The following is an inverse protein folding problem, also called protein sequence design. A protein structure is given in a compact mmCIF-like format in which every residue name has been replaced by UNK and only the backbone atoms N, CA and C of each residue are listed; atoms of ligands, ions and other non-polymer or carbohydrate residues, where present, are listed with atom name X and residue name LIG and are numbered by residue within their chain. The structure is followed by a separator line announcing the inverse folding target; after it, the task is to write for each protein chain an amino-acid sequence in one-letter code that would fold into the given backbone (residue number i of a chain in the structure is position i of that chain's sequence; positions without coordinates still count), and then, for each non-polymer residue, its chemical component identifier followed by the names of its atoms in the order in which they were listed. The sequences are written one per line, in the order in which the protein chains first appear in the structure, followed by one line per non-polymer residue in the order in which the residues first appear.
data_IF_454088076227
#
_entry.id   IF_454088076227
#
_cell.length_a   1.000
_cell.length_b   1.000
_cell.length_c   1.000
_cell.angle_alpha   90.00
_cell.angle_beta   90.00
_cell.angle_gamma   90.00
#
_symmetry.space_group_name_H-M   'P 1'
#
loop_
_entity.id
_entity.type
_entity.pdbx_description
1 polymer ?
#
# COMPACT_ATOMS: atom_id res chain seq x y z
N UNK A 1 -28.97 -42.26 -34.80
CA UNK A 1 -29.78 -41.41 -33.65
C UNK A 1 -29.49 -42.28 -32.45
N UNK A 2 -28.34 -41.69 -31.54
CA UNK A 2 -28.93 -40.36 -30.72
C UNK A 2 -27.31 -40.28 -30.47
N UNK A 3 -27.33 -38.77 -30.24
CA UNK A 3 -26.28 -37.70 -30.56
C UNK A 3 -25.98 -38.06 -28.72
N UNK A 4 -24.98 -38.00 -28.21
CA UNK A 4 -24.46 -37.85 -27.04
C UNK A 4 -24.17 -36.46 -26.90
N UNK A 5 -25.06 -35.60 -26.85
CA UNK A 5 -24.63 -34.34 -26.01
C UNK A 5 -24.40 -34.29 -24.72
N UNK A 6 -23.26 -34.66 -24.68
CA UNK A 6 -22.95 -34.03 -23.27
C UNK A 6 -22.98 -32.59 -23.25
N UNK A 7 -24.07 -31.92 -22.60
CA UNK A 7 -24.38 -31.25 -21.82
C UNK A 7 -23.46 -31.09 -20.22
N UNK A 8 -21.95 -30.69 -20.81
CA UNK A 8 -21.49 -30.31 -19.51
C UNK A 8 -21.58 -28.95 -20.08
N UNK A 9 -22.60 -28.25 -19.71
CA UNK A 9 -22.64 -26.78 -19.67
C UNK A 9 -22.53 -26.62 -18.20
N UNK A 10 -20.63 -26.25 -17.95
CA UNK A 10 -20.91 -25.44 -16.72
C UNK A 10 -21.39 -25.24 -15.59
N UNK A 11 -22.26 -25.45 -14.73
CA UNK A 11 -22.70 -24.53 -13.60
C UNK A 11 -21.72 -23.30 -13.21
N UNK A 12 -21.43 -22.51 -14.22
CA UNK A 12 -21.09 -21.59 -13.83
C UNK A 12 -22.18 -20.27 -14.32
N UNK A 13 -23.15 -20.78 -12.93
CA UNK A 13 -23.83 -19.63 -12.42
C UNK A 13 -22.74 -18.64 -11.63
N UNK A 14 -22.59 -17.39 -12.51
CA UNK A 14 -21.41 -16.57 -12.08
C UNK A 14 -22.62 -15.81 -10.73
N UNK A 15 -21.81 -16.30 -9.43
CA UNK A 15 -22.53 -15.93 -8.29
C UNK A 15 -22.17 -14.21 -8.35
N UNK A 16 -23.22 -13.17 -7.29
CA UNK A 16 -23.23 -12.20 -7.44
C UNK A 16 -21.50 -11.63 -7.28
N UNK A 17 -20.86 -12.20 -6.38
CA UNK A 17 -19.14 -12.13 -5.92
C UNK A 17 -18.64 -11.87 -7.08
N UNK A 18 -18.59 -12.80 -7.75
CA UNK A 18 -17.46 -13.49 -8.92
C UNK A 18 -18.05 -11.89 -10.31
N UNK A 19 -19.22 -11.97 -10.29
CA UNK A 19 -19.42 -10.95 -11.31
C UNK A 19 -19.03 -9.36 -10.82
N UNK A 20 -19.47 -9.30 -9.92
CA UNK A 20 -18.98 -7.64 -8.95
C UNK A 20 -17.41 -7.77 -8.30
N UNK A 21 -16.26 -8.85 -8.17
CA UNK A 21 -15.07 -8.62 -8.18
C UNK A 21 -14.33 -8.62 -9.71
N UNK A 22 -15.27 -9.60 -10.95
CA UNK A 22 -14.49 -9.04 -12.25
C UNK A 22 -15.14 -8.08 -13.10
N UNK A 23 -15.87 -6.87 -11.99
CA UNK A 23 -16.21 -6.32 -13.50
C UNK A 23 -15.04 -4.83 -13.27
N UNK A 24 -15.29 -4.09 -13.94
CA UNK A 24 -14.34 -2.98 -14.49
C UNK A 24 -14.27 -2.00 -12.91
N UNK A 25 -13.12 -1.57 -12.87
CA UNK A 25 -12.83 -0.63 -11.71
C UNK A 25 -13.01 -1.40 -10.58
N UNK A 26 -13.39 -3.16 -10.15
CA UNK A 26 -12.90 -3.83 -8.77
C UNK A 26 -11.96 -4.49 -8.96
N UNK A 27 -10.59 -4.15 -9.89
CA UNK A 27 -9.66 -4.96 -9.80
C UNK A 27 -8.96 -4.91 -8.51
N UNK A 28 -9.21 -4.03 -7.15
CA UNK A 28 -8.51 -3.96 -6.21
C UNK A 28 -9.09 -4.72 -4.95
N UNK A 29 -10.28 -5.34 -4.96
CA UNK A 29 -11.44 -6.16 -4.34
C UNK A 29 -10.52 -7.58 -4.29
N UNK A 30 -10.53 -8.41 -3.20
CA UNK A 30 -10.65 -9.81 -3.29
C UNK A 30 -12.11 -10.25 -3.15
N UNK A 31 -12.33 -11.89 -3.45
CA UNK A 31 -13.62 -12.32 -3.04
C UNK A 31 -13.67 -12.56 -1.82
N UNK A 32 -14.64 -12.24 -1.26
CA UNK A 32 -15.19 -13.30 0.07
C UNK A 32 -15.40 -13.80 0.67
N UNK A 33 -15.47 -15.00 1.08
CA UNK A 33 -15.96 -16.38 1.53
C UNK A 33 -17.25 -15.99 2.00
N UNK A 34 -17.59 -17.43 1.44
CA UNK A 34 -19.68 -17.14 1.64
C UNK A 34 -19.62 -17.83 3.09
N UNK A 35 -18.70 -18.66 3.92
CA UNK A 35 -19.15 -18.67 5.47
C UNK A 35 -18.90 -17.68 5.54
N UNK A 36 -17.59 -16.36 5.80
CA UNK A 36 -18.02 -15.02 6.40
C UNK A 36 -18.84 -14.63 6.03
N UNK A 37 -19.87 -13.91 5.18
CA UNK A 37 -20.95 -13.59 4.80
C UNK A 37 -22.00 -13.75 5.32
N UNK A 38 -22.25 -15.09 5.62
CA UNK A 38 -23.44 -15.83 5.83
C UNK A 38 -23.34 -15.70 8.23
N UNK A 39 -21.93 -15.69 8.27
CA UNK A 39 -21.87 -15.37 9.89
C UNK A 39 -22.43 -13.85 10.09
N UNK A 40 -23.67 -13.83 10.82
CA UNK A 40 -23.88 -12.50 11.67
C UNK A 40 -22.89 -11.82 12.67
N UNK A 41 -21.94 -12.81 13.45
CA UNK A 41 -21.47 -11.79 13.99
C UNK A 41 -20.40 -10.74 13.54
N UNK A 42 -19.54 -10.94 12.20
CA UNK A 42 -19.05 -10.85 11.30
C UNK A 42 -19.84 -9.04 10.34
N UNK A 43 -21.00 -9.55 10.69
CA UNK A 43 -21.69 -7.81 9.97
C UNK A 43 -22.01 -7.02 10.77
N UNK A 44 -22.26 -7.54 11.97
CA UNK A 44 -22.32 -6.76 13.43
C UNK A 44 -22.15 -5.52 13.23
N UNK A 45 -23.41 -4.56 13.06
CA UNK A 45 -23.45 -2.78 13.11
C UNK A 45 -23.84 -2.41 11.74
N UNK A 46 -23.51 -3.26 10.71
CA UNK A 46 -23.62 -2.70 9.08
C UNK A 46 -25.20 -2.41 8.67
N UNK A 47 -26.04 -3.04 9.53
CA UNK A 47 -27.18 -2.85 9.74
C UNK A 47 -27.84 -1.55 9.84
N UNK A 48 -27.00 -0.87 10.43
CA UNK A 48 -27.70 0.97 10.61
C UNK A 48 -26.83 1.46 9.40
N UNK A 49 -25.87 1.34 8.92
CA UNK A 49 -24.75 2.19 7.80
C UNK A 49 -25.32 2.11 7.06
N UNK A 50 -26.14 0.33 6.15
CA UNK A 50 -26.59 0.19 5.01
C UNK A 50 -28.01 0.32 4.88
N UNK A 51 -28.64 0.98 3.80
CA UNK A 51 -29.96 0.69 3.65
C UNK A 51 -30.49 0.12 2.75
N UNK A 52 -31.55 -0.53 3.39
CA UNK A 52 -32.31 -1.71 2.84
C UNK A 52 -30.98 -3.20 3.06
N UNK A 53 -30.46 -3.16 4.08
CA UNK A 53 -29.80 -4.32 4.50
C UNK A 53 -29.97 -5.32 4.35
N UNK A 54 -30.90 -5.94 4.32
CA UNK A 54 -31.58 -7.56 4.32
C UNK A 54 -31.45 -7.60 3.10
N UNK A 55 -32.00 -6.67 1.93
CA UNK A 55 -32.24 -6.95 0.67
C UNK A 55 -30.73 -7.30 -0.10
N UNK A 56 -29.87 -5.99 0.19
CA UNK A 56 -28.54 -5.72 -0.05
C UNK A 56 -27.60 -7.08 0.42
N UNK A 57 -28.14 -8.15 1.41
CA UNK A 57 -27.20 -9.18 2.07
C UNK A 57 -27.92 -10.28 1.07
N UNK A 58 -29.12 -10.82 0.65
CA UNK A 58 -29.69 -11.57 0.15
C UNK A 58 -29.31 -11.49 -1.40
N UNK A 59 -29.05 -9.84 -2.27
CA UNK A 59 -28.15 -9.71 -3.33
C UNK A 59 -26.75 -10.35 -3.26
N UNK A 60 -26.13 -10.04 -2.22
CA UNK A 60 -24.76 -10.59 -2.07
C UNK A 60 -24.33 -12.09 -2.24
N UNK A 61 -25.76 -13.03 -1.45
CA UNK A 61 -25.58 -14.36 -1.27
C UNK A 61 -26.31 -14.79 -2.55
N UNK A 62 -26.96 -14.46 -3.63
CA UNK A 62 -27.58 -14.85 -4.30
C UNK A 62 -28.68 -15.50 -4.12
N UNK A 63 -29.77 -14.66 -2.88
CA UNK A 63 -30.83 -15.25 -2.35
C UNK A 63 -31.93 -14.38 -2.50
N UNK A 64 -31.79 -13.03 -3.69
CA UNK A 64 -32.70 -12.58 -3.68
C UNK A 64 -33.40 -12.68 -4.49
N UNK A 65 -34.51 -12.89 -4.20
CA UNK A 65 -35.82 -13.71 -4.79
C UNK A 65 -37.50 -12.12 -4.76
N UNK A 66 -36.50 -11.07 -5.18
CA UNK A 66 -38.08 -9.97 -5.15
C UNK A 66 -38.17 -9.31 -6.92
N UNK A 67 -39.20 -9.66 -6.98
CA UNK A 67 -40.09 -8.44 -8.23
C UNK A 67 -40.03 -6.92 -7.86
N UNK A 68 -38.87 -6.46 -7.89
CA UNK A 68 -38.96 -4.81 -7.76
C UNK A 68 -39.09 -4.11 -8.76
N UNK A 69 -39.75 -2.96 -9.15
CA UNK A 69 -39.51 -2.24 -9.82
C UNK A 69 -37.68 -1.34 -10.14
N UNK A 70 -37.65 -1.64 -11.28
CA UNK A 70 -35.89 -0.68 -11.95
C UNK A 70 -35.40 0.03 -10.84
N UNK A 71 -36.58 1.25 -10.75
CA UNK A 71 -35.40 2.40 -9.30
C UNK A 71 -35.10 1.41 -8.31
N UNK A 72 -36.23 0.57 -7.68
CA UNK A 72 -35.34 0.19 -6.36
C UNK A 72 -34.63 -1.04 -6.26
N UNK A 73 -34.28 -1.44 -7.81
CA UNK A 73 -33.56 -2.84 -7.80
C UNK A 73 -31.95 -2.15 -8.12
N UNK A 74 -32.14 -0.77 -8.29
CA UNK A 74 -30.73 0.21 -8.80
C UNK A 74 -30.64 0.63 -7.33
N UNK A 75 -31.30 1.02 -6.66
CA UNK A 75 -31.08 1.49 -4.76
C UNK A 75 -30.84 -0.18 -4.46
N UNK A 76 -31.04 -1.03 -4.07
CA UNK A 76 -30.91 -2.13 -3.52
C UNK A 76 -29.11 -2.56 -4.14
N UNK A 77 -29.04 -2.96 -5.24
CA UNK A 77 -27.74 -2.77 -5.94
C UNK A 77 -26.59 -1.85 -5.39
N UNK A 78 -26.98 -0.61 -5.61
CA UNK A 78 -26.03 0.20 -4.85
C UNK A 78 -25.90 0.05 -3.04
N UNK A 79 -26.51 -0.21 -2.67
CA UNK A 79 -26.39 -0.99 -1.12
C UNK A 79 -26.09 -2.00 -1.02
N UNK A 80 -26.16 -2.93 -2.10
CA UNK A 80 -25.15 -4.01 -2.01
C UNK A 80 -23.85 -3.74 -2.29
N UNK A 81 -23.63 -2.94 -3.26
CA UNK A 81 -22.15 -2.93 -3.62
C UNK A 81 -21.20 -1.96 -2.38
N UNK A 82 -21.87 -1.24 -1.24
CA UNK A 82 -22.00 -0.68 -0.45
C UNK A 82 -21.75 -1.30 0.84
N UNK A 83 -22.55 -2.32 0.93
CA UNK A 83 -22.20 -3.29 2.17
C UNK A 83 -21.09 -4.35 1.72
N UNK A 84 -20.75 -4.61 0.33
CA UNK A 84 -19.75 -5.52 -0.15
C UNK A 84 -18.34 -4.97 0.26
N UNK A 85 -18.44 -3.28 -0.05
CA UNK A 85 -17.14 -2.69 0.83
C UNK A 85 -17.08 -2.98 2.15
N UNK A 86 -17.82 -2.87 2.72
CA UNK A 86 -17.80 -2.49 4.25
C UNK A 86 -17.26 -3.83 4.17
N UNK A 87 -18.21 -4.53 4.24
CA UNK A 87 -17.50 -5.69 4.86
C UNK A 87 -16.09 -6.11 4.15
N UNK A 88 -15.92 -6.12 2.86
CA UNK A 88 -14.38 -6.53 2.31
C UNK A 88 -13.37 -5.64 3.10
N UNK A 89 -13.77 -4.45 3.55
CA UNK A 89 -12.52 -3.75 4.82
C UNK A 89 -12.34 -4.56 6.43
N UNK A 90 -13.59 -5.33 6.83
CA UNK A 90 -13.61 -6.11 7.57
C UNK A 90 -12.54 -7.28 6.99
N UNK A 91 -12.59 -8.14 6.22
CA UNK A 91 -12.16 -9.24 5.65
C UNK A 91 -10.73 -9.28 5.57
N UNK A 92 -10.33 -8.15 4.72
CA UNK A 92 -9.28 -7.96 4.76
C UNK A 92 -8.25 -8.15 5.46
N UNK A 93 -8.23 -7.82 6.76
CA UNK A 93 -8.02 -8.17 8.23
C UNK A 93 -7.80 -9.82 8.66
N UNK A 94 -8.91 -10.29 8.24
CA UNK A 94 -8.53 -11.82 8.70
C UNK A 94 -7.25 -12.73 7.93
N UNK A 95 -6.66 -13.70 8.92
CA UNK A 95 -6.45 -14.67 8.16
C UNK A 95 -6.28 -15.13 6.53
N UNK A 96 -7.60 -15.43 5.95
CA UNK A 96 -7.73 -15.91 5.20
C UNK A 96 -8.29 -14.41 3.75
N UNK A 97 -8.69 -13.22 4.46
CA UNK A 97 -8.94 -12.18 3.55
C UNK A 97 -7.23 -11.94 3.00
N UNK A 98 -6.29 -11.52 3.88
CA UNK A 98 -5.08 -11.42 4.02
C UNK A 98 -3.84 -12.37 3.18
N UNK A 99 -4.66 -13.32 3.02
CA UNK A 99 -4.01 -14.32 2.42
C UNK A 99 -4.32 -14.20 0.39
N UNK A 100 -5.82 -13.69 0.31
CA UNK A 100 -6.03 -13.31 -0.80
C UNK A 100 -5.49 -12.47 -1.61
N UNK A 101 -5.51 -10.97 -0.50
CA UNK A 101 -4.58 -10.05 -0.92
C UNK A 101 -3.17 -9.82 -1.07
N UNK A 102 -3.07 -10.87 -0.23
CA UNK A 102 -1.32 -10.98 -0.61
C UNK A 102 -0.97 -11.63 -2.35
N UNK A 103 -1.80 -13.17 -2.49
CA UNK A 103 -1.88 -13.19 -3.88
C UNK A 103 -1.95 -12.33 -5.07
N UNK A 104 -2.97 -11.74 -4.63
CA UNK A 104 -2.87 -10.44 -5.85
C UNK A 104 -1.62 -9.38 -5.25
N UNK A 105 -1.23 -8.96 -4.88
CA UNK A 105 -0.08 -8.47 -4.28
C UNK A 105 1.07 -8.84 -5.08
N UNK A 106 1.42 -10.32 -4.98
CA UNK A 106 2.82 -10.87 -5.69
C UNK A 106 2.52 -10.50 -6.89
N UNK A 107 1.55 -10.84 -7.28
CA UNK A 107 0.80 -10.41 -9.01
C UNK A 107 0.70 -9.14 -9.21
N UNK A 108 1.10 -8.00 -8.33
CA UNK A 108 1.43 -6.72 -8.87
C UNK A 108 -0.02 -6.05 -9.23
N UNK A 109 -1.00 -6.54 -9.14
CA UNK A 109 -2.76 -6.39 -9.71
C UNK A 109 -2.90 -5.55 -8.93
N UNK A 110 -2.58 -4.67 -8.12
CA UNK A 110 -2.91 -3.00 -7.08
C UNK A 110 -2.53 -2.01 -7.88
N UNK A 111 -1.27 -2.51 -8.85
CA UNK A 111 -0.33 -1.39 -9.42
C UNK A 111 1.53 -1.50 -8.72
N UNK A 112 1.46 -0.29 -9.56
CA UNK A 112 3.28 -0.25 -9.10
C UNK A 112 3.71 1.24 -8.95
N UNK A 113 4.77 0.89 -7.79
CA UNK A 113 5.04 2.72 -7.34
C UNK A 113 5.36 3.58 -8.44
N UNK A 114 4.74 5.16 -8.73
CA UNK A 114 5.20 5.76 -9.45
C UNK A 114 6.42 7.03 -9.08
N UNK A 115 7.07 6.37 -8.18
CA UNK A 115 8.63 7.00 -7.79
C UNK A 115 9.16 5.88 -8.17
N UNK A 116 10.15 6.87 -9.41
CA UNK A 116 11.48 6.04 -9.99
C UNK A 116 12.06 5.45 -8.94
N UNK A 117 12.65 5.78 -7.70
CA UNK A 117 13.81 5.23 -7.25
C UNK A 117 12.84 4.17 -6.60
N UNK A 118 12.15 3.78 -6.75
CA UNK A 118 10.82 2.55 -5.97
C UNK A 118 10.90 1.31 -6.98
N UNK A 119 11.86 1.70 -8.46
CA UNK A 119 12.05 0.11 -9.32
C UNK A 119 10.70 -0.07 -9.34
N UNK A 120 9.72 0.88 -9.24
CA UNK A 120 7.95 0.07 -9.53
C UNK A 120 7.67 -1.06 -8.68
N UNK A 121 8.09 -0.94 -7.21
CA UNK A 121 8.26 -2.10 -6.56
C UNK A 121 6.27 -2.24 -6.49
N UNK A 122 5.51 -2.89 -6.31
CA UNK A 122 4.25 -3.81 -5.99
C UNK A 122 3.42 -2.66 -4.77
N UNK A 123 2.27 -2.24 -5.38
CA UNK A 123 1.52 -1.26 -3.98
C UNK A 123 0.36 -2.42 -3.61
N UNK A 124 -0.28 -1.62 -2.36
CA UNK A 124 -1.34 -2.01 -1.42
C UNK A 124 -2.24 -0.78 -1.37
N UNK A 125 -3.61 -1.38 -1.78
CA UNK A 125 -4.90 -0.48 -1.66
C UNK A 125 -4.77 0.10 -0.02
N UNK A 126 -5.53 1.76 0.50
CA UNK A 126 -5.52 1.90 1.40
C UNK A 126 -6.65 2.84 1.32
N UNK A 127 -7.44 2.82 2.85
CA UNK A 127 -8.49 4.04 3.16
C UNK A 127 -7.50 5.20 3.84
N UNK A 128 -7.81 6.58 3.40
CA UNK A 128 -7.20 7.35 4.35
C UNK A 128 -8.47 7.80 5.27
N UNK A 129 -9.67 7.18 5.63
CA UNK A 129 -10.37 6.82 6.38
C UNK A 129 -10.95 5.65 6.46
N UNK A 130 -11.64 5.52 7.29
CA UNK A 130 -12.45 3.77 7.74
C UNK A 130 -14.12 4.46 7.55
N UNK A 131 -14.16 5.92 7.54
CA UNK A 131 -15.18 6.23 7.57
C UNK A 131 -16.22 6.42 5.94
N UNK A 132 -17.15 5.90 5.45
CA UNK A 132 -17.40 5.74 3.70
C UNK A 132 -17.53 7.35 3.54
N UNK A 133 -17.30 7.28 2.33
CA UNK A 133 -17.59 8.54 1.46
C UNK A 133 -16.54 9.85 1.72
N UNK A 134 -15.69 9.54 2.67
CA UNK A 134 -14.68 10.72 2.92
C UNK A 134 -13.79 10.84 1.63
N UNK A 135 -13.01 9.90 1.34
CA UNK A 135 -11.38 9.81 0.44
C UNK A 135 -12.08 8.19 -0.53
N UNK A 136 -11.23 8.71 -1.68
CA UNK A 136 -11.23 7.38 -2.36
C UNK A 136 -10.02 6.72 -2.24
N UNK A 137 -10.21 5.26 -2.32
CA UNK A 137 -8.64 4.72 -2.07
C UNK A 137 -7.67 4.90 -2.47
N UNK A 138 -6.70 4.83 -1.76
CA UNK A 138 -5.38 5.47 -2.15
C UNK A 138 -4.33 4.09 -2.09
N UNK A 139 -3.27 4.35 -2.90
CA UNK A 139 -2.32 3.10 -2.97
C UNK A 139 -0.78 3.37 -1.92
N UNK A 140 -0.38 2.19 -1.13
CA UNK A 140 0.77 2.16 -0.13
C UNK A 140 1.46 1.94 -1.30
N UNK A 141 2.67 2.38 -0.98
CA UNK A 141 4.25 2.12 -1.15
C UNK A 141 4.98 1.53 -0.13
N UNK A 142 5.22 0.08 -0.03
CA UNK A 142 6.16 -0.44 1.39
C UNK A 142 7.13 0.05 1.17
N UNK A 143 8.20 0.41 -0.09
CA UNK A 143 9.18 0.34 -0.62
C UNK A 143 10.07 1.92 0.12
N UNK A 144 8.71 2.94 -0.32
CA UNK A 144 9.15 4.41 0.33
C UNK A 144 8.13 4.94 1.39
N UNK A 145 7.12 4.46 1.56
CA UNK A 145 5.89 4.68 3.17
C UNK A 145 5.32 6.03 2.65
N UNK A 146 4.89 5.92 1.25
CA UNK A 146 4.44 7.11 0.88
C UNK A 146 2.71 6.47 0.03
N UNK A 147 1.77 7.50 0.28
CA UNK A 147 0.44 7.17 0.04
C UNK A 147 0.40 8.11 -2.07
N UNK A 148 0.11 7.09 -2.69
CA UNK A 148 -0.24 7.56 -3.98
C UNK A 148 -1.31 6.94 -4.40
N UNK A 149 -2.22 8.00 -5.47
CA UNK A 149 -3.44 8.27 -5.96
C UNK A 149 -3.19 6.96 -6.58
N UNK A 150 -4.00 6.38 -7.61
CA UNK A 150 -4.65 5.58 -8.78
C UNK A 150 -4.40 6.08 -9.90
N UNK A 151 -3.39 5.12 -11.30
CA UNK A 151 -2.96 5.64 -12.18
C UNK A 151 -4.16 6.00 -12.92
N UNK A 152 -5.28 5.26 -12.98
CA UNK A 152 -6.15 5.12 -13.62
C UNK A 152 -7.17 5.77 -13.35
N UNK A 153 -8.33 6.37 -13.86
CA UNK A 153 -9.59 6.98 -13.57
C UNK A 153 -10.87 6.06 -12.95
N UNK A 154 -10.42 4.67 -13.24
CA UNK A 154 -11.87 3.72 -13.35
C UNK A 154 -11.38 3.26 -11.61
N UNK A 155 -10.62 3.46 -11.17
CA UNK A 155 -10.03 3.40 -9.28
C UNK A 155 -10.90 4.28 -8.43
N UNK A 156 -10.38 5.31 -9.50
CA UNK A 156 -10.81 6.94 -8.49
C UNK A 156 -11.98 6.90 -7.61
N UNK A 157 -13.10 6.21 -8.54
CA UNK A 157 -14.87 5.53 -7.57
C UNK A 157 -15.00 5.49 -6.46
N UNK A 158 -13.75 4.35 -6.24
CA UNK A 158 -13.59 3.29 -5.10
C UNK A 158 -13.80 4.19 -4.05
N UNK A 159 -14.38 4.20 -3.25
CA UNK A 159 -14.11 4.21 -1.48
C UNK A 159 -13.25 3.87 -0.91
N UNK A 160 -12.32 4.41 -0.72
CA UNK A 160 -11.10 4.05 0.63
C UNK A 160 -11.75 3.71 1.85
N UNK A 161 -12.60 3.44 2.02
CA UNK A 161 -13.40 3.06 3.74
C UNK A 161 -13.46 1.14 3.31
N UNK A 162 -13.47 0.81 2.26
CA UNK A 162 -13.53 -0.77 2.14
C UNK A 162 -12.51 -1.16 2.05
N UNK A 163 -11.15 -0.48 2.16
CA UNK A 163 -9.69 -1.49 2.54
C UNK A 163 -9.68 -1.03 4.15
N UNK A 164 -9.93 0.16 4.16
CA UNK A 164 -9.26 0.72 5.44
C UNK A 164 -8.60 1.48 5.82
N UNK A 165 -7.67 1.47 6.98
CA UNK A 165 -6.68 2.67 6.99
C UNK A 165 -5.50 1.84 7.37
N UNK A 166 -5.86 -0.13 8.22
CA UNK A 166 -4.75 -0.75 8.96
C UNK A 166 -4.00 -1.49 7.96
N UNK A 167 -5.12 -1.91 6.94
CA UNK A 167 -4.74 -3.43 6.18
C UNK A 167 -3.35 -3.23 5.70
N UNK A 168 -2.37 -2.10 5.26
CA UNK A 168 -1.87 -2.75 4.85
C UNK A 168 -0.39 -3.03 6.12
N UNK A 169 -0.80 -2.01 7.47
CA UNK A 169 -0.14 -2.33 8.57
C UNK A 169 0.51 -3.80 9.24
N UNK A 170 -1.12 -4.14 9.36
CA UNK A 170 -1.24 -5.49 9.41
C UNK A 170 -0.95 -6.31 8.27
N UNK A 171 -0.94 -6.88 7.27
CA UNK A 171 -0.10 -7.51 6.16
C UNK A 171 1.04 -7.62 6.80
N UNK A 172 2.16 -6.76 6.64
CA UNK A 172 3.63 -6.62 6.98
C UNK A 172 3.76 -7.27 8.31
N UNK A 173 2.77 -6.90 9.25
CA UNK A 173 2.87 -7.45 10.79
C UNK A 173 2.76 -9.25 11.01
N UNK A 174 1.93 -9.50 10.16
CA UNK A 174 1.71 -10.86 10.14
C UNK A 174 2.57 -11.64 8.93
N UNK A 175 3.06 -11.19 8.15
CA UNK A 175 4.01 -11.16 6.90
C UNK A 175 5.06 -10.55 7.24
N UNK A 176 6.46 -10.33 7.64
CA UNK A 176 7.25 -9.30 8.01
C UNK A 176 8.50 -9.75 6.91
N UNK A 177 8.30 -10.85 6.30
CA UNK A 177 9.44 -11.32 5.33
C UNK A 177 9.12 -10.87 3.85
N UNK A 178 8.23 -10.06 3.84
CA UNK A 178 7.55 -9.03 2.62
C UNK A 178 8.07 -7.77 2.77
N UNK A 179 8.48 -7.09 4.00
CA UNK A 179 8.79 -6.12 3.88
C UNK A 179 9.62 -5.39 3.12
N UNK A 180 10.07 -4.53 2.17
CA UNK A 180 11.39 -4.48 0.83
C UNK A 180 12.27 -3.88 2.12
N UNK A 181 13.45 -4.36 2.09
CA UNK A 181 14.75 -3.06 2.18
C UNK A 181 14.37 -1.89 1.45
N UNK A 182 14.53 -0.50 2.33
CA UNK A 182 14.65 0.97 2.37
C UNK A 182 15.84 0.99 1.03
N UNK A 183 15.11 2.22 0.74
CA UNK A 183 16.50 2.96 0.34
C UNK A 183 16.89 4.71 0.40
N UNK A 184 18.03 4.22 0.41
CA UNK A 184 18.12 6.02 0.99
C UNK A 184 18.30 6.45 0.18
N UNK A 185 18.78 6.37 -1.30
CA UNK A 185 18.89 6.78 -3.20
C UNK A 185 17.67 7.37 -2.88
N UNK A 186 18.26 9.15 -3.37
CA UNK A 186 17.47 10.40 -3.82
C UNK A 186 17.70 10.51 -4.65
N UNK A 187 16.64 11.46 -6.12
CA UNK A 187 17.21 12.30 -7.05
C UNK A 187 18.10 13.58 -6.48
N UNK A 188 18.97 13.58 -7.66
CA UNK A 188 19.99 14.58 -7.01
C UNK A 188 19.84 15.26 -8.21
N UNK A 189 19.38 16.21 -8.21
CA UNK A 189 19.98 17.64 -9.25
C UNK A 189 20.47 17.96 -9.56
N UNK A 190 21.42 17.84 -10.98
CA UNK A 190 22.49 18.19 -11.60
C UNK A 190 22.47 18.71 -12.81
N UNK A 191 22.93 19.88 -13.14
CA UNK A 191 23.10 20.94 -14.01
C UNK A 191 24.38 20.98 -14.85
N UNK A 192 24.66 20.38 -15.72
CA UNK A 192 25.59 19.76 -16.98
C UNK A 192 27.04 18.63 -15.56
N UNK A 193 25.97 17.68 -15.08
CA UNK A 193 26.98 16.89 -14.10
C UNK A 193 27.33 17.64 -12.36
N UNK A 194 27.30 18.88 -12.61
CA UNK A 194 27.35 19.81 -10.85
C UNK A 194 26.27 20.01 -10.34
N UNK A 195 26.00 19.13 -9.06
CA UNK A 195 25.13 19.27 -8.09
C UNK A 195 24.26 20.73 -7.81
N UNK A 196 23.17 21.18 -7.63
CA UNK A 196 23.06 22.65 -7.67
C UNK A 196 23.36 23.02 -5.97
N UNK A 197 23.66 24.20 -6.30
CA UNK A 197 24.40 24.75 -4.44
C UNK A 197 23.62 24.87 -3.54
N UNK A 198 22.45 24.85 -3.49
CA UNK A 198 20.87 25.39 -2.36
C UNK A 198 20.37 23.72 -2.40
N UNK A 199 20.23 23.02 -3.24
CA UNK A 199 19.35 21.51 -3.38
C UNK A 199 20.96 20.69 -2.80
N UNK A 200 21.91 20.81 -2.63
CA UNK A 200 23.02 20.37 -2.42
C UNK A 200 23.49 20.41 -0.62
N UNK A 201 23.27 21.99 -0.71
CA UNK A 201 23.89 22.37 1.15
C UNK A 201 22.18 21.30 1.85
N UNK A 202 21.27 21.68 1.35
CA UNK A 202 20.01 20.53 1.90
C UNK A 202 20.06 19.71 2.07
N UNK A 203 19.97 19.08 0.54
CA UNK A 203 20.83 17.24 0.48
C UNK A 203 21.86 16.39 1.80
N UNK A 204 23.04 17.31 1.93
CA UNK A 204 23.90 17.33 3.13
C UNK A 204 23.18 17.48 4.35
N UNK A 205 22.41 18.77 4.70
CA UNK A 205 22.13 18.90 5.60
C UNK A 205 20.82 17.53 6.14
N UNK A 206 20.18 17.00 5.27
CA UNK A 206 19.50 15.95 5.62
C UNK A 206 19.76 15.04 5.33
N UNK A 207 20.93 14.35 5.16
CA UNK A 207 21.45 13.09 5.04
C UNK A 207 22.39 13.31 7.00
N UNK A 208 22.89 14.34 6.76
CA UNK A 208 23.44 14.08 8.61
C UNK A 208 22.43 14.02 9.86
N UNK A 209 21.40 14.97 9.43
CA UNK A 209 20.50 14.68 10.37
C UNK A 209 19.46 13.27 10.54
N UNK A 210 19.74 12.41 9.18
CA UNK A 210 19.32 11.09 8.79
C UNK A 210 20.49 10.17 9.48
N UNK A 211 21.95 10.49 9.57
CA UNK A 211 22.38 9.68 10.27
C UNK A 211 22.83 9.54 11.37
N UNK A 212 22.58 10.84 12.25
CA UNK A 212 22.44 11.42 13.92
C UNK A 212 21.54 10.44 14.20
N UNK A 213 20.17 10.50 13.39
CA UNK A 213 18.92 9.35 13.98
C UNK A 213 19.03 7.92 13.82
N UNK A 214 19.93 7.40 12.79
CA UNK A 214 20.10 5.92 12.40
C UNK A 214 21.07 6.02 13.95
N UNK A 215 22.04 6.40 14.15
CA UNK A 215 22.71 6.28 15.46
C UNK A 215 21.66 5.84 16.66
N UNK A 216 21.57 7.27 16.91
CA UNK A 216 20.15 7.13 17.99
C UNK A 216 19.50 5.81 18.03
N UNK A 217 18.99 5.53 16.86
CA UNK A 217 18.21 4.57 17.02
C UNK A 217 18.59 2.90 17.15
N UNK A 218 20.08 3.11 16.70
CA UNK A 218 20.84 2.01 16.51
C UNK A 218 21.21 1.66 18.25
N UNK A 219 21.42 2.54 19.09
CA UNK A 219 21.75 2.91 20.79
C UNK A 219 20.63 2.36 20.83
N UNK A 220 19.28 1.94 21.04
CA UNK A 220 18.13 1.39 20.97
C UNK A 220 18.41 0.09 20.51
N UNK A 221 18.76 -0.64 19.97
CA UNK A 221 18.81 -2.15 19.26
C UNK A 221 18.08 -2.07 18.35
N UNK A 222 17.33 -0.91 17.54
CA UNK A 222 16.41 -1.28 16.42
C UNK A 222 17.18 -0.98 15.06
N UNK A 223 17.85 -1.87 14.26
CA UNK A 223 18.86 -1.61 13.33
C UNK A 223 17.82 -2.13 12.23
N UNK A 224 17.04 -1.31 11.25
CA UNK A 224 16.94 -1.00 10.14
C UNK A 224 17.73 -1.72 8.95
N UNK A 225 18.03 -2.71 7.93
CA UNK A 225 18.79 -2.42 7.15
C UNK A 225 18.38 -1.82 5.40
N UNK A 226 19.22 -1.21 5.11
CA UNK A 226 18.97 -0.47 3.81
C UNK A 226 19.70 -0.78 3.00
N UNK A 227 19.26 -0.93 1.36
CA UNK A 227 20.01 -1.38 0.60
C UNK A 227 21.54 -0.69 0.28
N UNK A 228 21.53 0.48 0.56
CA UNK A 228 22.67 0.66 0.49
C UNK A 228 24.25 0.48 1.34
N UNK A 229 23.41 -0.49 2.75
CA UNK A 229 24.35 -0.63 3.75
C UNK A 229 24.81 -2.15 3.53
N UNK A 230 24.35 -2.80 2.83
CA UNK A 230 24.83 -4.64 1.81
C UNK A 230 25.52 -4.10 0.93
N UNK A 231 25.30 -3.44 -0.14
CA UNK A 231 26.65 -3.22 -1.23
C UNK A 231 27.43 -2.43 -0.66
N UNK A 232 27.66 -2.05 0.22
CA UNK A 232 29.10 -1.12 0.63
C UNK A 232 30.13 -2.37 1.29
N UNK A 233 29.38 -3.49 2.07
CA UNK A 233 29.69 -4.73 2.04
C UNK A 233 30.48 -5.48 1.12
N UNK A 234 29.76 -5.51 -0.15
CA UNK A 234 30.34 -6.34 -1.38
C UNK A 234 31.45 -5.37 -2.24
N UNK A 235 31.67 -4.80 -1.98
CA UNK A 235 32.77 -3.58 -2.55
C UNK A 235 33.90 -4.00 -1.57
N UNK A 236 34.32 -4.41 -1.15
CA UNK A 236 35.38 -4.43 -0.11
C UNK A 236 36.41 -5.46 -0.69
N UNK A 237 36.71 -4.36 -1.55
CA UNK A 237 38.27 -5.83 -2.31
C UNK A 237 39.35 -4.85 -1.32
N UNK A 238 39.95 -6.31 -0.49
CA UNK A 238 40.82 -6.26 0.18
C UNK A 238 42.23 -5.69 -0.76
N UNK A 239 42.50 -4.34 -0.66
CA UNK A 239 43.73 -3.71 -0.61
C UNK A 239 44.74 -4.16 0.61
N UNK A 240 45.52 -4.86 0.49
CA UNK A 240 46.34 -5.28 1.18
C UNK A 240 47.12 -4.45 2.25
N UNK A 241 47.18 -4.96 3.52
CA UNK A 241 47.55 -4.47 4.85
C UNK A 241 49.07 -3.54 4.34
N UNK A 242 49.07 -2.40 4.92
CA UNK A 242 50.26 -2.21 5.36
C UNK A 242 50.29 -0.44 5.46
N UNK A 243 49.77 0.15 6.63
CA UNK A 243 50.37 1.03 7.18
C UNK A 243 50.00 1.96 9.22
N UNK A 244 51.21 1.29 9.66
CA UNK A 244 50.78 1.51 11.28
C UNK A 244 49.54 2.57 11.28
N UNK A 245 48.53 2.48 12.10
CA UNK A 245 47.64 3.93 12.47
C UNK A 245 48.56 4.24 14.19
N UNK A 246 48.73 5.82 14.13
CA UNK A 246 49.31 6.30 15.09
C UNK A 246 48.40 7.31 14.88
N UNK A 247 47.77 7.63 16.63
CA UNK A 247 46.66 8.19 17.28
C UNK A 247 47.22 9.85 16.91
N UNK A 248 46.27 10.53 15.59
CA UNK A 248 46.55 11.74 15.57
C UNK A 248 45.24 12.76 16.51
N UNK A 249 46.22 13.58 16.84
CA UNK A 249 45.71 14.70 17.95
C UNK A 249 44.90 15.63 17.30
N UNK A 250 43.46 15.51 17.76
CA UNK A 250 42.86 16.74 17.03
C UNK A 250 43.28 18.23 17.84
N UNK A 251 43.48 18.78 16.41
CA UNK A 251 44.08 20.39 16.20
C UNK A 251 42.96 20.80 15.68
N UNK A 252 42.32 21.96 16.23
CA UNK A 252 41.09 22.71 15.73
C UNK A 252 41.50 23.69 14.31
N UNK A 253 41.66 23.46 13.21
CA UNK A 253 41.92 24.06 12.10
C UNK A 253 40.76 25.60 12.28
N UNK A 254 41.57 26.64 12.59
CA UNK A 254 40.65 27.42 12.42
C UNK A 254 40.79 27.91 11.05
N UNK A 255 39.10 27.90 10.06
CA UNK A 255 38.88 28.19 8.86
C UNK A 255 38.76 29.56 8.95
N UNK A 256 39.50 30.25 7.70
CA UNK A 256 39.08 31.94 7.75
C UNK A 256 37.66 32.52 7.40
N UNK A 257 37.63 33.81 8.75
CA UNK A 257 37.12 34.73 8.53
C UNK A 257 37.26 35.45 7.06
N UNK A 258 36.00 35.02 5.96
CA UNK A 258 35.16 36.30 5.80
C UNK A 258 34.06 35.55 4.77
N UNK A 259 32.97 36.59 4.96
CA UNK A 259 32.26 36.69 4.37
C UNK A 259 31.08 35.88 4.16
N UNK A 260 29.58 35.91 4.66
CA UNK A 260 28.75 37.12 4.42
C UNK A 260 27.31 36.73 5.74
N UNK A 261 27.37 38.21 5.81
CA UNK A 261 26.61 38.16 7.67
C UNK A 261 25.19 38.38 6.79
N UNK A 262 24.15 37.56 6.83
CA UNK A 262 22.89 37.58 6.26
C UNK A 262 21.66 37.47 7.59
N UNK A 263 21.58 38.95 7.68
CA UNK A 263 20.66 39.66 8.51
C UNK A 263 18.81 38.99 8.58
N UNK A 264 18.78 38.59 9.98
CA UNK A 264 17.42 37.40 9.65
C UNK A 264 16.54 38.46 10.64
N UNK A 265 15.57 40.01 10.18
CA UNK A 265 15.01 40.52 10.52
C UNK A 265 13.79 39.47 11.00
N UNK A 266 13.24 39.87 12.21
CA UNK A 266 11.97 39.45 12.84
C UNK A 266 10.86 39.60 12.22
#
# INVERSE_FOLDING_TARGET
MEDFNSETDSDYTSYWRDWFVSSRGNEYFCEIDEDYLTDRFNLTGLNTEVPYYQYALDLVTDVFDLDADDDLREQIEKSARHLYGLVHARYIVTTRGLGKMLDKYKKSEFGKCPRVMCDGHPLLPVGQSDLPNMTTVKLYCPKCEDIYNPKSSRHASIDGAYFGTSFHSILFQVYPALNPEKSVRRYEPRIYGFKVHAAAALARWQDNCREDMKARIGDFGLAQKFIEDSESEDEGFEYGEEYSEQPAKTEKVLGDTASGRMDLGK
#
